data_IF_817752947399
#
_entry.id   IF_817752947399
#
_cell.length_a   1.000
_cell.length_b   1.000
_cell.length_c   1.000
_cell.angle_alpha   90.00
_cell.angle_beta   90.00
_cell.angle_gamma   90.00
#
_symmetry.space_group_name_H-M   'P 1'
#
loop_
_entity.id
_entity.type
_entity.pdbx_description
1 polymer ?
#
# COMPACT_ATOMS: atom_id res chain seq x y z
N UNK A 1 -19.54 -4.23 -16.00
CA UNK A 1 -19.45 -3.15 -15.65
C UNK A 1 -17.38 -2.28 -15.74
N UNK A 2 -17.28 -1.50 -16.18
CA UNK A 2 -16.08 -1.01 -16.19
C UNK A 2 -15.43 -0.98 -14.72
N UNK A 3 -14.38 -1.94 -14.35
CA UNK A 3 -13.94 -1.29 -12.65
C UNK A 3 -13.15 -0.24 -12.96
N UNK A 4 -13.37 0.71 -11.53
CA UNK A 4 -11.97 1.59 -11.46
C UNK A 4 -10.76 1.15 -11.47
N UNK A 5 -10.31 0.44 -11.38
CA UNK A 5 -8.75 -0.69 -11.90
C UNK A 5 -8.97 0.40 -13.53
N UNK A 6 -9.71 0.36 -14.37
CA UNK A 6 -9.73 0.62 -15.99
C UNK A 6 -9.08 2.01 -16.29
N UNK A 7 -9.20 3.00 -15.12
CA UNK A 7 -8.48 4.07 -15.31
C UNK A 7 -7.36 4.09 -14.34
N UNK A 8 -6.82 3.36 -13.66
CA UNK A 8 -5.64 3.18 -12.90
C UNK A 8 -4.23 3.89 -13.78
N UNK A 9 -4.30 3.62 -15.01
CA UNK A 9 -2.88 4.35 -15.42
C UNK A 9 -2.81 5.73 -15.67
N UNK A 10 -4.14 6.50 -15.48
CA UNK A 10 -3.80 7.86 -15.18
C UNK A 10 -3.94 8.76 -14.00
N UNK A 11 -4.04 7.36 -12.97
CA UNK A 11 -3.94 7.63 -11.47
C UNK A 11 -2.68 8.42 -10.98
N UNK A 12 -3.07 9.91 -10.45
CA UNK A 12 -1.45 10.43 -9.78
C UNK A 12 -1.55 10.14 -8.44
N UNK A 13 -2.47 10.24 -7.69
CA UNK A 13 -3.21 9.88 -6.78
C UNK A 13 -4.03 8.62 -6.31
N UNK A 14 -4.14 7.65 -5.02
CA UNK A 14 -4.88 7.39 -4.63
C UNK A 14 -5.22 6.83 -3.35
N UNK A 15 -6.27 7.63 -2.27
CA UNK A 15 -6.87 7.60 -1.32
C UNK A 15 -8.03 6.81 -1.13
N UNK A 16 -7.42 5.42 -0.30
CA UNK A 16 -8.79 4.76 0.13
C UNK A 16 -8.96 4.75 1.73
N UNK A 17 -9.98 5.74 2.38
CA UNK A 17 -9.96 5.75 3.64
C UNK A 17 -11.27 5.37 4.25
N UNK A 18 -10.84 5.20 5.41
CA UNK A 18 -11.89 3.86 6.28
C UNK A 18 -12.94 4.64 6.47
N UNK A 19 -13.68 5.59 6.45
CA UNK A 19 -15.17 6.00 6.70
C UNK A 19 -16.06 5.76 5.26
N UNK A 20 -15.17 5.03 4.53
CA UNK A 20 -15.97 4.23 3.32
C UNK A 20 -16.01 2.83 3.16
N UNK A 21 -16.94 2.23 3.12
CA UNK A 21 -17.27 0.56 3.35
C UNK A 21 -17.03 0.18 2.53
N UNK A 22 -16.18 -0.08 1.65
CA UNK A 22 -15.69 -0.58 0.49
C UNK A 22 -15.02 -2.16 0.85
N UNK A 23 -14.47 -1.89 1.60
CA UNK A 23 -14.35 -3.04 2.55
C UNK A 23 -12.79 -3.76 2.05
N UNK A 24 -12.41 -4.90 2.24
CA UNK A 24 -10.90 -5.59 1.24
C UNK A 24 -11.24 -6.01 0.24
N UNK A 25 -12.33 -6.00 -0.27
CA UNK A 25 -12.55 -6.34 -1.56
C UNK A 25 -12.27 -5.27 -2.82
N UNK A 26 -11.91 -3.82 -2.13
CA UNK A 26 -11.93 -3.16 -3.33
C UNK A 26 -10.44 -2.73 -3.61
N UNK A 27 -9.52 -3.50 -3.04
CA UNK A 27 -7.97 -3.68 -3.19
C UNK A 27 -7.75 -5.08 -4.15
N UNK A 28 -9.14 -6.05 -4.73
CA UNK A 28 -8.64 -6.78 -5.92
C UNK A 28 -9.00 -5.86 -7.03
N UNK A 29 -9.34 -5.06 -6.80
CA UNK A 29 -10.54 -4.65 -8.13
C UNK A 29 -8.92 -3.63 -8.69
N UNK A 30 -8.01 -3.45 -8.05
CA UNK A 30 -7.06 -2.44 -8.46
C UNK A 30 -5.60 -3.41 -9.21
N UNK A 31 -5.90 -4.14 -10.01
CA UNK A 31 -5.44 -5.11 -10.97
C UNK A 31 -4.57 -4.80 -12.17
N UNK A 32 -5.22 -3.43 -12.56
CA UNK A 32 -4.25 -2.96 -13.60
C UNK A 32 -3.21 -1.83 -13.46
N UNK A 33 -2.17 -1.50 -13.72
CA UNK A 33 -0.86 -0.97 -13.58
C UNK A 33 -1.23 0.37 -13.70
N UNK A 34 -0.92 1.04 -12.78
CA UNK A 34 -0.60 2.34 -12.05
C UNK A 34 0.80 3.24 -12.51
N UNK A 35 0.99 3.37 -13.73
CA UNK A 35 2.66 4.27 -13.89
C UNK A 35 2.42 5.29 -13.61
N UNK A 36 1.61 6.16 -13.82
CA UNK A 36 1.42 7.58 -12.64
C UNK A 36 1.06 7.72 -11.59
N UNK A 37 1.74 6.83 -10.96
CA UNK A 37 0.82 6.57 -9.61
C UNK A 37 2.18 6.88 -8.20
N UNK A 38 1.76 8.14 -7.82
CA UNK A 38 2.87 9.19 -6.91
C UNK A 38 2.36 9.30 -5.36
N UNK A 39 0.87 8.97 -5.17
CA UNK A 39 0.49 9.05 -3.42
C UNK A 39 -0.79 7.44 -3.37
N UNK A 40 -0.24 6.75 -2.56
CA UNK A 40 -0.74 5.88 -2.00
C UNK A 40 -1.02 5.41 -0.73
N UNK A 41 -2.68 5.92 -0.38
CA UNK A 41 -3.10 5.77 1.29
C UNK A 41 -4.06 4.41 1.15
N UNK A 42 -3.77 3.50 1.98
CA UNK A 42 -4.50 2.55 2.20
C UNK A 42 -5.32 2.25 3.65
N UNK A 43 -6.40 3.05 4.00
CA UNK A 43 -6.46 2.88 5.10
C UNK A 43 -8.08 2.45 5.03
N UNK A 44 -7.94 0.87 5.45
CA UNK A 44 -9.32 -0.17 5.91
C UNK A 44 -9.42 0.34 7.01
N UNK A 45 -11.09 -0.36 7.68
CA UNK A 45 -11.16 -0.56 8.62
C UNK A 45 -11.67 -2.23 8.39
N UNK A 46 -10.66 -2.86 8.87
CA UNK A 46 -9.87 -3.91 8.83
C UNK A 46 -10.70 -5.02 10.03
N UNK A 47 -11.75 -6.18 10.20
CA UNK A 47 -11.93 -6.57 10.91
C UNK A 47 -11.27 -7.52 11.61
N UNK A 48 -11.30 -8.29 12.99
CA UNK A 48 -10.16 -8.52 13.39
C UNK A 48 -9.79 -10.39 12.91
N UNK A 49 -11.00 -10.58 12.16
CA UNK A 49 -10.68 -11.80 11.22
C UNK A 49 -9.74 -11.91 9.78
N UNK A 50 -9.91 -10.54 9.38
CA UNK A 50 -9.11 -10.17 8.03
C UNK A 50 -7.68 -10.52 7.64
N UNK A 51 -7.31 -10.61 6.63
CA UNK A 51 -5.85 -10.75 6.87
C UNK A 51 -5.32 -9.74 6.90
N UNK A 52 -3.94 -9.38 7.23
CA UNK A 52 -3.47 -8.22 7.58
C UNK A 52 -1.97 -8.12 6.18
N UNK A 53 -2.34 -8.96 5.17
CA UNK A 53 -1.10 -9.18 4.22
C UNK A 53 -2.20 -8.25 3.00
N UNK A 54 -1.88 -7.07 2.70
CA UNK A 54 -2.01 -6.65 1.22
C UNK A 54 -1.63 -7.21 0.05
N UNK A 55 -2.74 -7.40 -0.79
CA UNK A 55 -2.76 -8.20 -1.76
C UNK A 55 -1.86 -7.30 -3.04
N UNK A 56 -1.13 -8.22 -3.86
CA UNK A 56 -0.56 -7.57 -5.05
C UNK A 56 -1.33 -6.29 -5.64
N UNK A 57 -0.84 -5.06 -5.57
CA UNK A 57 -2.05 -3.62 -6.31
C UNK A 57 -1.09 -3.56 -7.62
N UNK A 58 -1.92 -2.98 -8.71
CA UNK A 58 -1.37 -2.45 -9.83
C UNK A 58 -0.59 -3.78 -10.70
N UNK A 59 -0.84 -4.86 -10.59
CA UNK A 59 0.14 -5.64 -10.88
C UNK A 59 1.28 -5.44 -10.59
N UNK A 60 2.25 -5.53 -9.46
CA UNK A 60 2.94 -4.82 -8.75
C UNK A 60 3.99 -3.76 -9.09
N UNK A 61 3.28 -2.86 -10.01
CA UNK A 61 3.71 -1.70 -11.03
C UNK A 61 3.57 -0.70 -10.67
N UNK A 62 3.94 0.10 -10.01
CA UNK A 62 4.17 1.30 -9.04
C UNK A 62 5.59 2.16 -9.05
N UNK A 63 6.01 2.32 -10.63
CA UNK A 63 7.40 2.79 -10.54
C UNK A 63 7.60 4.47 -10.11
N UNK A 64 6.59 5.21 -9.93
CA UNK A 64 6.58 6.45 -9.46
C UNK A 64 5.77 6.76 -7.90
N UNK A 65 6.21 5.56 -7.67
CA UNK A 65 5.57 5.99 -6.24
C UNK A 65 6.49 6.52 -5.53
N UNK A 66 6.00 7.28 -4.86
CA UNK A 66 6.53 8.31 -3.31
C UNK A 66 6.18 8.14 -2.18
N UNK A 67 5.00 8.22 -2.09
CA UNK A 67 4.72 8.55 -0.58
C UNK A 67 3.40 7.26 -0.72
N UNK A 68 3.56 6.72 0.64
CA UNK A 68 2.82 5.35 1.01
C UNK A 68 2.16 5.30 2.50
N UNK A 69 1.01 5.63 2.46
CA UNK A 69 0.53 5.16 3.78
C UNK A 69 -0.40 3.81 3.82
N UNK A 70 0.01 3.11 4.66
CA UNK A 70 -0.81 1.97 5.04
C UNK A 70 -1.38 1.40 6.73
N UNK A 71 -2.60 1.54 6.67
CA UNK A 71 -2.97 1.30 7.59
C UNK A 71 -3.76 0.14 8.03
N UNK A 72 -3.02 -0.97 9.13
CA UNK A 72 -4.07 -2.63 9.73
C UNK A 72 -3.47 -3.34 8.24
N UNK A 73 -2.20 -2.91 7.65
CA UNK A 73 -1.59 -3.97 6.62
C UNK A 73 -0.08 -4.22 7.12
N UNK A 74 0.82 -5.16 7.46
CA UNK A 74 2.16 -5.49 8.22
C UNK A 74 3.02 -6.07 7.23
N UNK A 75 2.21 -6.78 5.72
CA UNK A 75 3.26 -7.55 5.01
C UNK A 75 2.47 -7.05 3.78
N UNK A 76 3.34 -6.62 2.63
CA UNK A 76 3.20 -6.83 1.06
C UNK A 76 3.61 -7.52 0.21
N UNK A 77 3.96 -8.62 0.02
CA UNK A 77 4.53 -9.35 -0.44
C UNK A 77 3.53 -9.20 -2.44
N UNK A 78 4.99 -9.09 -3.16
CA UNK A 78 5.00 -8.70 -4.26
C UNK A 78 4.55 -7.23 -4.90
N UNK A 79 4.62 -6.56 -3.65
CA UNK A 79 4.35 -5.23 -4.27
C UNK A 79 5.69 -4.46 -3.90
N UNK A 80 6.74 -3.82 -4.77
CA UNK A 80 8.08 -3.36 -5.05
C UNK A 80 7.31 -1.52 -4.99
N UNK A 81 7.37 -1.20 -3.72
CA UNK A 81 7.24 0.15 -3.06
C UNK A 81 8.56 1.12 -3.19
N UNK A 82 9.62 0.00 -2.90
CA UNK A 82 11.04 0.68 -1.89
C UNK A 82 11.39 1.93 -2.99
N UNK A 83 12.02 1.70 -4.06
CA UNK A 83 12.47 2.04 -4.77
C UNK A 83 13.04 3.82 -5.08
N UNK A 84 11.29 4.39 -4.91
CA UNK A 84 11.30 5.73 -5.46
C UNK A 84 10.89 6.59 -4.15
N UNK A 85 10.27 5.39 -2.82
CA UNK A 85 9.46 5.93 -1.84
C UNK A 85 10.32 7.22 -0.93
N UNK A 86 9.63 7.97 -0.72
CA UNK A 86 9.65 9.57 0.06
C UNK A 86 9.63 9.41 1.09
N UNK A 87 8.01 9.09 1.44
CA UNK A 87 7.33 8.84 2.60
C UNK A 87 6.56 7.98 2.77
N UNK A 88 6.84 7.41 4.13
CA UNK A 88 6.05 5.88 4.48
C UNK A 88 5.59 6.06 5.72
N UNK A 89 4.25 5.72 5.92
CA UNK A 89 3.49 5.97 6.93
C UNK A 89 2.56 4.41 7.52
N UNK A 90 2.94 4.00 8.31
CA UNK A 90 2.95 2.95 8.92
C UNK A 90 1.80 3.06 9.63
N UNK A 91 0.53 2.77 10.20
CA UNK A 91 -0.34 2.92 10.69
C UNK A 91 -1.52 1.82 11.31
N UNK A 92 -1.86 1.78 12.75
CA UNK A 92 -2.40 0.38 13.33
C UNK A 92 -2.27 -0.76 12.70
N UNK A 93 -0.80 -0.88 13.23
CA UNK A 93 0.07 -2.33 12.44
C UNK A 93 -0.55 -3.23 13.82
N UNK A 94 -1.17 -4.47 13.36
CA UNK A 94 -1.62 -5.67 14.41
C UNK A 94 0.00 -6.24 15.21
N UNK A 95 -0.34 -6.35 16.89
CA UNK A 95 1.39 -6.64 17.18
C UNK A 95 1.63 -7.95 16.87
N UNK A 96 0.53 -8.45 16.52
CA UNK A 96 0.99 -10.22 16.23
C UNK A 96 1.46 -10.62 14.86
N UNK A 97 1.28 -9.79 13.91
CA UNK A 97 1.53 -9.94 12.36
C UNK A 97 2.98 -9.03 11.51
N UNK A 98 3.20 -7.77 12.64
CA UNK A 98 4.09 -7.02 11.78
C UNK A 98 5.23 -7.73 11.94
N UNK A 99 5.51 -6.38 10.74
CA UNK A 99 7.37 -7.28 10.40
C UNK A 99 7.83 -7.74 11.40
N UNK A 100 9.08 -8.39 11.32
CA UNK A 100 10.39 -8.52 12.58
C UNK A 100 10.88 -7.40 12.51
N UNK A 101 11.66 -6.86 13.48
CA UNK A 101 12.57 -5.53 13.07
C UNK A 101 13.68 -5.83 12.26
N UNK A 102 14.06 -7.02 11.88
CA UNK A 102 14.94 -7.17 10.94
C UNK A 102 14.28 -6.96 8.99
N UNK A 103 13.71 -7.65 8.98
CA UNK A 103 13.04 -7.43 7.82
C UNK A 103 11.89 -5.86 7.61
N UNK A 104 12.02 -5.29 8.72
CA UNK A 104 11.30 -3.86 8.83
C UNK A 104 12.67 -3.18 8.16
N UNK A 105 14.00 -3.39 8.41
CA UNK A 105 15.44 -2.81 8.52
C UNK A 105 15.53 -3.16 6.96
N UNK A 106 15.69 -4.38 6.81
CA UNK A 106 15.87 -4.88 4.93
C UNK A 106 14.92 -3.70 3.94
N UNK A 107 13.83 -3.96 4.48
CA UNK A 107 12.82 -2.91 3.83
C UNK A 107 13.16 -1.39 3.83
N UNK A 108 13.41 -0.84 4.89
CA UNK A 108 14.03 0.64 4.82
C UNK A 108 14.91 0.90 3.90
N UNK A 109 16.06 -0.10 4.24
CA UNK A 109 17.57 -0.48 3.38
C UNK A 109 17.15 -0.14 1.81
N UNK A 110 15.67 -0.92 1.50
CA UNK A 110 15.08 -1.03 -0.06
C UNK A 110 15.06 0.47 -0.61
N UNK A 111 14.56 1.59 0.51
CA UNK A 111 13.84 2.72 0.11
C UNK A 111 15.25 3.85 0.79
N UNK A 112 16.00 3.54 -0.52
CA UNK A 112 17.43 4.63 -0.52
C UNK A 112 16.96 6.38 -0.60
N UNK A 113 15.76 6.42 -0.79
CA UNK A 113 15.50 8.00 -0.84
C UNK A 113 14.16 8.41 0.10
N UNK A 114 14.27 7.57 0.99
CA UNK A 114 13.15 7.84 2.32
C UNK A 114 13.78 8.95 3.15
N UNK A 115 12.66 10.03 3.16
CA UNK A 115 12.77 11.36 4.07
C UNK A 115 11.81 11.21 5.52
N UNK A 116 10.79 10.45 5.01
CA UNK A 116 9.65 10.82 6.15
C UNK A 116 9.13 9.29 6.48
N UNK A 117 9.41 9.31 7.55
CA UNK A 117 9.07 7.70 8.47
C UNK A 117 7.77 8.19 9.49
N UNK A 118 7.03 7.46 9.65
CA UNK A 118 5.88 7.69 10.76
C UNK A 118 5.31 5.98 10.74
N UNK A 119 5.19 5.59 12.13
CA UNK A 119 4.92 4.58 12.69
C UNK A 119 4.21 4.71 13.51
#
# INVERSE_FOLDING_TARGET
MQSVAYHSPRFVELHIQPQFRYGAKILHALQHPAPELRALSIMLNLGKDEPQELPVLFSGRTPKLERLTLANFTTWPGNSFGSNLTHLCLLDQHHRARMGISEFLDFLESCPHLKELVL
#
